data_IF_313592764489
#
_entry.id   IF_313592764489
#
_cell.length_a   1.000
_cell.length_b   1.000
_cell.length_c   1.000
_cell.angle_alpha   90.00
_cell.angle_beta   90.00
_cell.angle_gamma   90.00
#
_symmetry.space_group_name_H-M   'P 1'
#
loop_
_entity.id
_entity.type
_entity.pdbx_description
1 polymer ?
#
# COMPACT_ATOMS: atom_id res chain seq x y z
N UNK A 1 -3.76 13.43 -23.89
CA UNK A 1 -4.90 13.53 -25.10
C UNK A 1 -5.72 12.76 -25.08
N UNK A 2 -5.89 11.47 -25.36
CA UNK A 2 -6.89 10.43 -25.94
C UNK A 2 -7.71 10.38 -24.60
N UNK A 3 -7.45 10.47 -23.54
CA UNK A 3 -8.48 10.04 -22.82
C UNK A 3 -9.31 11.29 -22.52
N UNK A 4 -8.65 12.52 -22.76
CA UNK A 4 -9.67 13.77 -22.85
C UNK A 4 -10.74 13.86 -24.41
N UNK A 5 -10.03 13.50 -25.25
CA UNK A 5 -11.08 12.66 -26.38
C UNK A 5 -12.15 11.74 -26.29
N UNK A 6 -12.29 11.04 -25.03
CA UNK A 6 -13.16 10.02 -25.10
C UNK A 6 -14.03 10.49 -24.45
N UNK A 7 -13.46 11.52 -23.35
CA UNK A 7 -14.63 12.00 -22.50
C UNK A 7 -15.03 12.82 -23.39
N UNK A 8 -14.16 13.75 -24.20
CA UNK A 8 -15.38 15.02 -24.83
C UNK A 8 -16.34 14.22 -26.32
N UNK A 9 -15.61 12.72 -26.51
CA UNK A 9 -16.55 11.57 -27.10
C UNK A 9 -17.78 11.43 -26.46
N UNK A 10 -17.89 11.03 -25.22
CA UNK A 10 -19.28 10.91 -24.26
C UNK A 10 -20.21 11.96 -24.17
N UNK A 11 -19.55 13.38 -24.12
CA UNK A 11 -19.94 14.52 -23.82
C UNK A 11 -21.41 15.00 -24.75
N UNK A 12 -20.36 14.45 -26.19
CA UNK A 12 -21.13 15.05 -27.14
C UNK A 12 -22.17 14.30 -27.13
N UNK A 13 -22.61 12.81 -27.21
CA UNK A 13 -23.60 12.18 -27.25
C UNK A 13 -24.16 12.05 -26.15
N UNK A 14 -23.76 12.30 -25.10
CA UNK A 14 -24.72 12.71 -23.36
C UNK A 14 -25.98 14.21 -24.32
N UNK A 15 -25.18 15.25 -24.61
CA UNK A 15 -25.75 16.29 -25.17
C UNK A 15 -26.43 16.21 -26.62
N UNK A 16 -26.64 14.67 -27.45
CA UNK A 16 -26.93 14.55 -28.88
C UNK A 16 -28.47 13.75 -27.69
N UNK A 17 -28.28 13.10 -26.95
CA UNK A 17 -29.34 11.95 -25.95
C UNK A 17 -30.12 13.67 -25.46
N UNK A 18 -29.82 13.92 -24.72
CA UNK A 18 -30.61 15.22 -24.23
C UNK A 18 -31.45 15.75 -25.17
N UNK A 19 -30.77 16.61 -26.05
CA UNK A 19 -31.58 17.19 -27.14
C UNK A 19 -32.59 16.11 -27.82
N UNK A 20 -32.58 14.73 -27.63
CA UNK A 20 -33.62 13.96 -28.34
C UNK A 20 -34.50 13.42 -27.13
N UNK A 21 -34.23 13.98 -26.27
CA UNK A 21 -35.55 13.23 -25.17
C UNK A 21 -35.01 11.78 -24.80
N UNK A 22 -33.78 11.50 -24.48
CA UNK A 22 -33.34 10.09 -24.78
C UNK A 22 -32.64 10.17 -23.27
N UNK A 23 -32.19 10.70 -22.73
CA UNK A 23 -31.60 11.32 -21.02
C UNK A 23 -32.56 10.97 -19.83
N UNK A 24 -32.32 10.53 -18.87
CA UNK A 24 -33.63 10.38 -18.13
C UNK A 24 -33.05 11.33 -16.49
N UNK A 25 -33.85 10.95 -15.10
CA UNK A 25 -33.50 12.02 -14.28
C UNK A 25 -31.91 11.43 -13.76
N UNK A 26 -31.69 10.35 -14.22
CA UNK A 26 -30.23 9.66 -13.24
C UNK A 26 -28.84 9.97 -14.61
N UNK A 27 -27.83 10.75 -13.63
CA UNK A 27 -26.82 11.16 -14.68
C UNK A 27 -25.91 10.06 -14.67
N UNK A 28 -26.12 8.77 -13.63
CA UNK A 28 -25.31 7.88 -13.72
C UNK A 28 -25.78 6.71 -14.92
N UNK A 29 -27.27 6.42 -15.40
CA UNK A 29 -27.54 5.75 -15.99
C UNK A 29 -27.45 6.64 -18.02
N UNK A 30 -27.76 8.02 -17.74
CA UNK A 30 -27.62 8.63 -19.12
C UNK A 30 -26.34 8.43 -19.60
N UNK A 31 -24.97 8.28 -18.57
CA UNK A 31 -23.56 8.10 -19.16
C UNK A 31 -23.58 6.75 -19.65
N UNK A 32 -23.85 5.20 -18.68
CA UNK A 32 -23.82 4.35 -19.23
C UNK A 32 -24.57 4.04 -20.56
N UNK A 33 -25.63 4.70 -20.76
CA UNK A 33 -26.52 4.61 -22.21
C UNK A 33 -25.80 5.28 -22.90
N UNK A 34 -24.69 6.68 -23.08
CA UNK A 34 -24.01 7.12 -23.61
C UNK A 34 -22.80 6.52 -24.64
N UNK A 35 -22.36 5.41 -23.32
CA UNK A 35 -21.35 4.45 -23.49
C UNK A 35 -21.77 3.28 -24.48
N UNK A 36 -22.74 3.14 -24.25
CA UNK A 36 -23.79 2.00 -25.04
C UNK A 36 -23.74 2.15 -26.70
N UNK A 37 -24.64 2.86 -26.97
CA UNK A 37 -24.62 4.24 -28.19
C UNK A 37 -23.12 3.91 -28.68
N UNK A 38 -22.39 4.53 -28.05
CA UNK A 38 -20.96 4.62 -28.66
C UNK A 38 -20.55 3.69 -28.95
N UNK A 39 -20.51 2.13 -28.61
CA UNK A 39 -20.11 1.15 -28.53
C UNK A 39 -20.84 0.47 -29.66
N UNK A 40 -22.59 0.54 -29.94
CA UNK A 40 -23.04 0.29 -30.96
C UNK A 40 -22.50 0.74 -32.44
N UNK A 41 -22.44 1.99 -32.37
CA UNK A 41 -21.57 3.05 -33.21
C UNK A 41 -20.12 2.36 -33.75
N UNK A 42 -19.80 1.68 -33.20
CA UNK A 42 -18.13 1.46 -33.20
C UNK A 42 -18.14 -0.03 -34.21
N UNK A 43 -17.33 0.04 -35.64
CA UNK A 43 -17.53 -0.72 -36.20
C UNK A 43 -16.94 -2.04 -35.64
N UNK A 44 -18.19 -3.06 -36.34
CA UNK A 44 -17.54 -4.66 -35.94
C UNK A 44 -17.64 -5.77 -36.93
N UNK A 45 -17.21 -6.49 -37.32
CA UNK A 45 -16.78 -6.77 -38.95
C UNK A 45 -17.56 -6.47 -39.87
N UNK A 46 -18.90 -7.41 -40.16
CA UNK A 46 -19.81 -6.34 -41.72
C UNK A 46 -21.17 -6.62 -41.15
N UNK A 47 -21.12 -6.52 -39.36
CA UNK A 47 -22.10 -5.66 -39.11
C UNK A 47 -22.73 -4.14 -39.13
N UNK A 48 -23.74 -4.48 -39.82
CA UNK A 48 -24.58 -2.69 -40.39
C UNK A 48 -25.19 -2.44 -38.48
N UNK A 49 -25.24 -0.73 -38.62
CA UNK A 49 -25.43 -0.54 -37.31
C UNK A 49 -27.13 -0.97 -36.93
N UNK A 50 -28.32 -0.88 -37.79
CA UNK A 50 -29.57 -1.28 -38.10
C UNK A 50 -29.33 -2.85 -37.58
N UNK A 51 -28.34 -3.59 -38.18
CA UNK A 51 -28.55 -5.09 -37.77
C UNK A 51 -28.30 -5.33 -36.23
N UNK A 52 -27.23 -4.63 -35.58
CA UNK A 52 -26.89 -4.70 -34.46
C UNK A 52 -27.69 -3.85 -33.31
N UNK A 53 -28.63 -3.14 -33.81
CA UNK A 53 -29.86 -2.16 -32.87
C UNK A 53 -30.67 -3.93 -32.51
N UNK A 54 -31.10 -4.18 -34.12
CA UNK A 54 -32.13 -5.36 -33.90
C UNK A 54 -31.71 -6.36 -32.72
N UNK A 55 -30.58 -6.94 -33.39
CA UNK A 55 -30.15 -7.85 -32.61
C UNK A 55 -30.00 -7.64 -30.66
N UNK A 56 -29.29 -6.88 -30.45
CA UNK A 56 -29.46 -5.81 -29.15
C UNK A 56 -30.75 -6.23 -28.92
N UNK A 57 -31.89 -5.35 -29.45
CA UNK A 57 -33.04 -5.50 -28.89
C UNK A 57 -33.80 -6.85 -28.29
N UNK A 58 -33.58 -7.38 -29.66
CA UNK A 58 -34.15 -9.31 -29.18
C UNK A 58 -33.60 -9.72 -28.51
N UNK A 59 -32.07 -9.25 -28.00
CA UNK A 59 -30.90 -9.87 -26.70
C UNK A 59 -32.38 -9.51 -25.15
N UNK A 60 -31.64 -7.82 -25.29
CA UNK A 60 -32.47 -7.31 -24.16
C UNK A 60 -33.97 -7.90 -24.01
N UNK A 61 -35.26 -8.22 -24.82
CA UNK A 61 -36.34 -8.54 -24.76
C UNK A 61 -35.89 -10.06 -24.04
N UNK A 62 -35.10 -10.58 -23.90
CA UNK A 62 -35.07 -12.09 -23.31
C UNK A 62 -33.92 -12.61 -22.39
N UNK A 63 -33.29 -11.45 -22.16
CA UNK A 63 -31.98 -11.60 -20.80
C UNK A 63 -32.99 -11.06 -20.07
N UNK A 64 -32.33 -11.46 -18.78
CA UNK A 64 -32.99 -11.73 -17.52
C UNK A 64 -31.90 -11.46 -16.22
N UNK A 65 -31.96 -10.57 -15.55
CA UNK A 65 -31.06 -10.89 -14.29
C UNK A 65 -30.53 -12.32 -13.81
N UNK A 66 -30.72 -13.17 -13.75
CA UNK A 66 -29.77 -14.67 -13.92
C UNK A 66 -29.05 -15.11 -15.05
N UNK A 67 -29.34 -14.34 -16.35
CA UNK A 67 -28.81 -14.57 -17.87
C UNK A 67 -27.59 -13.27 -17.35
N UNK A 68 -27.63 -12.58 -16.79
CA UNK A 68 -26.16 -11.13 -17.08
C UNK A 68 -25.62 -11.83 -15.32
N UNK A 69 -26.22 -12.51 -14.30
CA UNK A 69 -25.43 -13.15 -13.28
C UNK A 69 -24.12 -14.47 -14.32
N UNK A 70 -24.84 -14.91 -14.85
CA UNK A 70 -24.28 -16.14 -15.75
C UNK A 70 -23.14 -15.82 -16.60
N UNK A 71 -23.42 -14.35 -17.49
CA UNK A 71 -22.66 -13.68 -18.44
C UNK A 71 -21.53 -13.58 -17.46
N UNK A 72 -21.73 -12.58 -16.15
CA UNK A 72 -20.70 -12.11 -15.28
C UNK A 72 -19.73 -13.12 -14.98
N UNK A 73 -20.15 -14.42 -14.14
CA UNK A 73 -19.68 -15.97 -14.19
C UNK A 73 -18.50 -16.05 -14.94
N UNK A 74 -19.37 -16.18 -16.16
CA UNK A 74 -18.62 -16.77 -17.98
C UNK A 74 -17.44 -15.48 -18.22
N UNK A 75 -17.43 -14.38 -17.65
CA UNK A 75 -16.36 -13.70 -17.88
C UNK A 75 -15.68 -13.39 -17.13
N UNK A 76 -16.16 -14.27 -15.72
CA UNK A 76 -14.69 -14.37 -14.85
C UNK A 76 -14.13 -16.02 -14.40
N UNK A 77 -14.77 -16.99 -15.40
CA UNK A 77 -14.15 -18.20 -15.14
C UNK A 77 -13.08 -18.52 -16.64
N UNK A 78 -12.82 -17.72 -17.57
CA UNK A 78 -11.35 -17.50 -18.10
C UNK A 78 -10.56 -18.00 -17.57
N UNK A 79 -10.04 -17.88 -15.84
CA UNK A 79 -9.30 -18.08 -15.40
C UNK A 79 -9.08 -19.91 -14.48
N UNK A 80 -10.04 -20.65 -14.83
CA UNK A 80 -10.43 -22.09 -13.91
C UNK A 80 -10.16 -23.17 -15.03
N UNK A 81 -9.47 -23.79 -15.62
CA UNK A 81 -9.08 -24.95 -15.62
C UNK A 81 -8.83 -25.76 -14.66
N UNK A 82 -9.61 -26.61 -13.61
CA UNK A 82 -9.08 -27.40 -13.37
C UNK A 82 -9.91 -28.37 -11.89
N UNK A 83 -10.76 -28.63 -11.67
CA UNK A 83 -10.95 -29.63 -10.97
C UNK A 83 -11.34 -28.88 -9.20
N UNK A 84 -12.70 -28.85 -8.95
CA UNK A 84 -14.04 -29.49 -8.05
C UNK A 84 -13.98 -28.99 -6.94
N UNK A 85 -15.58 -28.85 -6.50
CA UNK A 85 -16.22 -28.86 -5.54
C UNK A 85 -16.79 -27.18 -4.49
N UNK A 86 -18.28 -26.81 -5.34
CA UNK A 86 -18.89 -26.65 -4.79
C UNK A 86 -19.59 -26.00 -3.30
N UNK A 87 -20.41 -25.03 -3.42
CA UNK A 87 -21.22 -24.35 -2.69
C UNK A 87 -21.72 -24.19 -0.93
N UNK A 88 -22.57 -23.81 -0.23
CA UNK A 88 -23.79 -23.19 -0.77
C UNK A 88 -24.04 -21.46 -0.38
N UNK A 89 -24.58 -20.96 -0.85
CA UNK A 89 -26.05 -19.76 -0.57
C UNK A 89 -26.43 -19.70 0.37
N UNK A 90 -26.50 -18.23 1.00
CA UNK A 90 -28.25 -17.90 1.11
C UNK A 90 -28.12 -16.09 1.08
N UNK A 91 -29.16 -15.45 0.11
CA UNK A 91 -29.87 -14.67 0.28
C UNK A 91 -31.18 -14.77 1.10
N UNK A 92 -31.69 -13.52 1.50
CA UNK A 92 -33.07 -13.07 1.99
C UNK A 92 -33.44 -11.95 2.05
N UNK A 93 -33.98 -10.81 1.08
CA UNK A 93 -34.15 -9.97 1.44
C UNK A 93 -35.76 -9.89 2.14
N UNK A 94 -36.36 -8.96 2.26
CA UNK A 94 -37.32 -7.65 2.59
C UNK A 94 -37.60 -6.30 3.22
N UNK A 95 -37.80 -5.91 1.88
CA UNK A 95 -38.84 -4.64 1.83
C UNK A 95 -39.64 -3.73 3.11
N UNK A 96 -39.43 -2.08 2.92
CA UNK A 96 -40.15 -0.97 2.75
C UNK A 96 -41.32 -1.16 3.49
N UNK A 97 -41.07 0.25 4.06
CA UNK A 97 -42.57 1.41 4.17
C UNK A 97 -41.92 2.35 5.44
N UNK A 98 -42.61 3.76 4.87
CA UNK A 98 -42.83 4.87 4.86
C UNK A 98 -43.42 5.59 6.19
N UNK A 99 -42.99 7.22 5.85
CA UNK A 99 -43.53 7.91 6.82
C UNK A 99 -42.53 8.86 7.49
N UNK A 100 -42.63 10.60 7.39
CA UNK A 100 -42.08 12.10 7.65
C UNK A 100 -42.38 12.84 9.15
N UNK A 101 -42.36 13.82 10.04
CA UNK A 101 -40.94 14.64 9.32
C UNK A 101 -39.91 14.95 10.31
N UNK A 102 -38.50 15.24 10.43
CA UNK A 102 -37.59 16.47 10.99
C UNK A 102 -37.01 16.21 12.10
N UNK A 103 -35.74 16.45 12.53
CA UNK A 103 -34.87 16.52 12.82
C UNK A 103 -34.10 15.95 14.20
N UNK A 104 -32.92 15.79 14.47
CA UNK A 104 -31.87 16.03 14.39
C UNK A 104 -30.68 15.35 14.33
N UNK A 105 -29.80 15.60 13.14
CA UNK A 105 -28.61 15.03 13.52
C UNK A 105 -27.44 14.32 14.58
N UNK A 106 -27.72 13.28 15.01
CA UNK A 106 -26.97 12.58 15.95
C UNK A 106 -25.88 11.46 15.24
N UNK A 107 -24.51 11.69 14.58
CA UNK A 107 -23.36 10.99 14.60
C UNK A 107 -23.50 9.71 13.65
N UNK A 108 -23.49 9.95 12.37
CA UNK A 108 -23.63 8.73 11.51
C UNK A 108 -22.49 7.61 11.72
N UNK A 109 -22.13 6.71 12.33
CA UNK A 109 -21.19 5.49 12.23
C UNK A 109 -21.64 5.00 10.84
N UNK A 110 -19.92 5.64 10.47
CA UNK A 110 -20.05 4.80 8.97
C UNK A 110 -20.01 3.42 9.31
N UNK A 111 -21.17 2.48 8.78
CA UNK A 111 -21.04 1.31 7.87
C UNK A 111 -21.09 1.50 6.96
N UNK A 112 -19.78 0.99 6.40
CA UNK A 112 -19.05 0.55 4.62
C UNK A 112 -20.54 -0.59 4.27
N UNK A 113 -21.06 0.07 3.59
CA UNK A 113 -21.80 -0.92 2.62
C UNK A 113 -21.02 -1.22 1.22
N UNK A 114 -20.81 -2.19 0.74
CA UNK A 114 -20.06 -2.43 0.15
C UNK A 114 -20.59 -2.54 -1.42
N UNK A 115 -19.95 -1.39 -1.92
CA UNK A 115 -20.45 -1.07 -3.24
C UNK A 115 -19.27 -1.44 -4.21
N UNK A 116 -19.66 -2.82 -5.16
CA UNK A 116 -19.36 -3.34 -6.19
C UNK A 116 -18.81 -2.27 -7.39
N UNK A 117 -17.71 -1.72 -6.85
CA UNK A 117 -17.62 -0.93 -8.37
C UNK A 117 -16.20 -1.58 -8.86
N UNK A 118 -16.08 -2.15 -9.94
CA UNK A 118 -15.02 -2.64 -10.80
C UNK A 118 -13.51 -2.40 -9.90
N UNK A 119 -12.57 -2.85 -8.98
CA UNK A 119 -11.78 -2.29 -8.23
C UNK A 119 -10.65 -1.37 -9.34
N UNK A 120 -10.51 -0.33 -9.68
CA UNK A 120 -9.90 0.54 -10.11
C UNK A 120 -9.17 0.64 -9.03
N UNK A 121 -6.70 0.62 -9.05
CA UNK A 121 -6.43 0.86 -8.08
C UNK A 121 -6.45 2.35 -7.67
N UNK A 122 -7.05 2.52 -6.23
CA UNK A 122 -7.18 3.53 -6.25
C UNK A 122 -6.35 3.67 -4.72
N UNK A 123 -6.10 5.09 -4.59
CA UNK A 123 -5.64 5.75 -4.02
C UNK A 123 -5.97 6.75 -2.96
N UNK A 124 -6.19 7.12 -1.44
CA UNK A 124 -6.65 8.01 -0.59
C UNK A 124 -6.04 8.63 -0.70
N UNK A 125 -6.49 10.16 -0.39
CA UNK A 125 -6.06 11.38 -0.39
C UNK A 125 -4.85 11.81 0.70
N UNK A 126 -5.18 11.19 2.15
CA UNK A 126 -4.48 10.83 2.91
C UNK A 126 -3.07 10.52 2.79
N UNK A 127 -3.47 8.88 2.28
CA UNK A 127 -1.79 8.22 1.58
C UNK A 127 -1.41 8.63 0.83
N UNK A 128 -1.81 9.71 0.26
CA UNK A 128 -0.72 11.06 -0.94
C UNK A 128 -0.50 11.52 -0.05
N UNK A 129 -0.90 12.41 0.73
CA UNK A 129 -0.40 13.44 1.85
C UNK A 129 0.59 12.42 3.10
N UNK A 130 0.67 11.71 2.75
CA UNK A 130 1.82 10.72 3.68
C UNK A 130 2.80 10.42 3.03
N UNK A 131 2.56 9.94 1.75
CA UNK A 131 3.81 9.73 1.05
C UNK A 131 4.75 11.04 0.36
N UNK A 132 4.29 11.98 0.74
CA UNK A 132 5.00 12.86 -0.05
C UNK A 132 6.48 13.35 0.64
N UNK A 133 7.13 13.42 2.09
CA UNK A 133 8.18 13.42 2.73
C UNK A 133 8.80 12.30 1.90
N UNK A 134 8.39 10.75 2.21
CA UNK A 134 8.88 9.61 1.32
C UNK A 134 9.76 9.88 -0.11
N UNK A 135 8.57 10.51 -0.85
CA UNK A 135 8.66 10.44 -2.00
C UNK A 135 9.59 11.35 -2.56
N UNK A 136 9.90 12.65 -1.60
CA UNK A 136 10.92 13.23 -1.70
C UNK A 136 12.23 12.98 -1.25
N UNK A 137 12.06 12.42 0.01
CA UNK A 137 13.84 11.56 0.30
C UNK A 137 13.69 10.59 -1.06
N UNK A 138 12.76 10.17 -1.38
CA UNK A 138 13.97 9.09 -2.13
C UNK A 138 13.98 9.76 -3.38
N UNK A 139 14.01 10.82 -3.62
CA UNK A 139 14.17 11.61 -4.91
C UNK A 139 15.49 12.30 -4.99
N UNK A 140 15.57 12.54 -3.54
CA UNK A 140 17.31 13.02 -3.27
C UNK A 140 18.18 11.77 -3.12
N UNK A 141 17.63 10.87 -3.01
CA UNK A 141 18.47 9.62 -2.44
C UNK A 141 19.19 8.59 -3.23
N UNK A 142 17.66 8.58 -3.91
CA UNK A 142 17.93 7.53 -5.49
C UNK A 142 18.02 7.85 -6.87
N UNK A 143 17.80 9.09 -6.95
CA UNK A 143 18.02 9.45 -8.44
C UNK A 143 19.22 9.31 -8.90
N UNK A 144 20.27 9.64 -7.88
CA UNK A 144 21.41 9.67 -8.31
C UNK A 144 22.20 8.17 -8.98
N UNK A 145 21.75 7.40 -8.47
CA UNK A 145 21.80 6.00 -8.45
C UNK A 145 21.30 5.63 -10.19
N UNK A 146 20.50 6.07 -10.49
CA UNK A 146 19.50 6.41 -11.69
C UNK A 146 20.37 7.28 -13.13
N UNK A 147 21.28 8.01 -12.70
CA UNK A 147 21.53 9.65 -13.04
C UNK A 147 21.16 10.40 -13.38
N UNK A 148 19.97 10.44 -13.02
CA UNK A 148 18.85 11.67 -12.30
C UNK A 148 19.46 12.74 -12.08
N UNK A 149 19.30 13.77 -11.66
CA UNK A 149 19.70 14.74 -10.64
C UNK A 149 18.68 15.59 -10.09
N UNK A 150 18.14 15.54 -9.13
CA UNK A 150 17.09 16.16 -8.02
C UNK A 150 16.86 17.89 -8.44
N UNK A 151 17.63 18.38 -9.08
CA UNK A 151 17.99 19.90 -9.39
C UNK A 151 16.68 20.15 -10.59
N UNK A 152 16.39 19.18 -11.56
CA UNK A 152 16.40 18.84 -13.06
C UNK A 152 14.72 18.63 -12.62
N UNK A 153 13.66 19.66 -12.47
CA UNK A 153 12.09 19.20 -12.56
C UNK A 153 11.88 18.33 -13.87
N UNK A 154 11.82 18.40 -14.81
CA UNK A 154 11.71 17.77 -15.66
C UNK A 154 12.07 16.15 -15.17
N UNK A 155 12.91 15.94 -14.86
CA UNK A 155 13.10 14.65 -14.17
C UNK A 155 12.48 14.02 -13.13
N UNK A 156 11.75 14.51 -12.11
CA UNK A 156 10.81 15.02 -11.50
C UNK A 156 9.59 14.51 -11.74
N UNK A 157 9.02 15.15 -12.81
CA UNK A 157 7.87 15.42 -12.96
C UNK A 157 7.45 14.47 -13.99
N UNK A 158 8.49 13.71 -14.80
CA UNK A 158 8.83 12.70 -15.79
C UNK A 158 7.80 11.29 -14.61
N UNK A 159 8.45 11.11 -13.58
CA UNK A 159 8.12 9.58 -13.19
C UNK A 159 7.46 10.12 -11.60
N UNK A 160 7.09 11.41 -10.98
CA UNK A 160 6.43 11.41 -10.51
C UNK A 160 5.21 10.64 -10.42
N UNK A 161 4.36 10.38 -10.80
CA UNK A 161 3.01 10.09 -11.32
C UNK A 161 3.25 8.19 -10.73
N UNK A 162 4.08 7.73 -11.50
CA UNK A 162 4.15 6.22 -11.16
C UNK A 162 4.69 6.10 -9.60
N UNK A 163 5.31 7.04 -9.03
CA UNK A 163 6.43 7.03 -7.63
C UNK A 163 5.52 6.97 -7.09
N UNK A 164 4.81 8.52 -7.10
CA UNK A 164 4.00 8.81 -5.91
C UNK A 164 2.59 7.79 -5.98
N UNK A 165 1.91 7.02 -6.66
CA UNK A 165 1.04 6.26 -7.12
C UNK A 165 1.40 5.24 -6.10
N UNK A 166 2.52 4.58 -6.87
CA UNK A 166 3.05 3.35 -6.13
C UNK A 166 3.50 3.14 -4.49
N UNK A 167 3.94 4.38 -4.24
CA UNK A 167 3.85 4.95 -2.63
C UNK A 167 2.99 5.02 -1.77
N UNK A 168 1.87 6.45 -2.17
CA UNK A 168 0.71 6.44 -1.76
C UNK A 168 -0.19 5.10 -1.30
N UNK A 169 0.20 3.78 -2.48
CA UNK A 169 -0.86 2.77 -2.37
C UNK A 169 0.20 1.94 -1.11
N UNK A 170 1.36 1.68 -1.09
CA UNK A 170 1.75 0.79 -0.67
C UNK A 170 1.36 1.54 0.99
N UNK A 171 1.65 2.88 0.91
CA UNK A 171 1.01 3.22 2.48
C UNK A 171 -0.29 3.24 3.15
N UNK A 172 -1.00 2.58 2.35
CA UNK A 172 -2.63 2.42 2.23
C UNK A 172 -2.70 1.49 2.46
N UNK A 173 -1.48 0.30 2.28
CA UNK A 173 -1.62 -0.97 2.32
C UNK A 173 -1.25 -0.78 4.39
N UNK A 174 -0.27 -0.36 4.50
CA UNK A 174 0.53 0.09 5.55
C UNK A 174 -0.31 0.48 6.58
N UNK A 175 -0.87 1.55 6.64
CA UNK A 175 -1.87 2.01 7.60
C UNK A 175 -3.24 0.67 7.81
N UNK A 176 -3.71 0.07 6.80
CA UNK A 176 -4.34 -1.23 7.09
C UNK A 176 -3.83 -2.32 7.49
N UNK A 177 -2.74 -2.64 7.77
CA UNK A 177 -1.87 -3.71 7.97
C UNK A 177 -1.52 -3.29 9.48
N UNK A 178 -1.44 -1.84 10.28
CA UNK A 178 -1.00 -1.60 11.59
C UNK A 178 -2.57 -1.04 11.96
N UNK A 179 -3.81 -0.91 11.43
CA UNK A 179 -4.83 -1.03 11.96
C UNK A 179 -5.07 -1.93 12.87
N UNK A 180 -4.57 -3.62 11.92
CA UNK A 180 -4.95 -4.53 12.60
C UNK A 180 -4.46 -5.24 13.70
N UNK A 181 -3.21 -4.39 13.86
CA UNK A 181 -2.43 -4.68 15.04
C UNK A 181 -3.20 -4.26 15.88
N UNK A 182 -3.56 -3.28 15.82
CA UNK A 182 -4.74 -2.70 17.04
C UNK A 182 -6.03 -3.46 17.76
N UNK A 183 -6.37 -4.31 16.71
CA UNK A 183 -7.84 -4.97 17.29
C UNK A 183 -7.65 -6.65 17.97
N UNK A 184 -6.50 -6.26 18.82
CA UNK A 184 -6.15 -7.48 19.92
C UNK A 184 -7.40 -7.36 20.51
N UNK A 185 -7.81 -8.47 21.23
CA UNK A 185 -9.39 -8.59 22.00
C UNK A 185 -8.36 -8.86 23.20
N UNK A 186 -8.85 -7.27 24.10
CA UNK A 186 -8.64 -6.95 25.35
C UNK A 186 -10.29 -7.96 25.87
N UNK A 187 -10.34 -8.56 26.67
CA UNK A 187 -10.77 -8.77 27.76
C UNK A 187 -11.82 -9.14 27.93
N UNK A 188 -12.91 -8.50 27.12
CA UNK A 188 -14.57 -8.80 27.10
C UNK A 188 -15.10 -10.22 26.86
N UNK A 189 -15.18 -10.62 27.96
CA UNK A 189 -15.69 -12.34 27.75
C UNK A 189 -17.06 -12.33 26.98
N UNK A 190 -17.26 -12.19 25.87
CA UNK A 190 -18.28 -12.00 25.42
C UNK A 190 -17.65 -11.69 24.16
N UNK A 191 -16.88 -12.44 23.32
CA UNK A 191 -16.74 -12.82 21.76
C UNK A 191 -16.90 -14.01 21.68
N UNK A 192 -18.00 -14.53 20.85
CA UNK A 192 -18.36 -16.04 20.53
C UNK A 192 -17.28 -16.78 19.22
N UNK A 193 -17.46 -17.40 18.85
CA UNK A 193 -15.90 -18.66 18.10
C UNK A 193 -16.03 -17.50 16.90
N UNK A 194 -16.45 -17.17 16.07
CA UNK A 194 -16.48 -16.15 15.23
C UNK A 194 -14.77 -15.14 14.85
N UNK A 195 -13.97 -15.14 15.88
CA UNK A 195 -13.08 -14.55 15.68
C UNK A 195 -11.76 -15.27 15.20
N UNK A 196 -11.83 -16.60 15.42
CA UNK A 196 -10.62 -16.92 14.93
C UNK A 196 -10.53 -17.60 13.79
N UNK A 197 -11.55 -17.16 13.35
CA UNK A 197 -11.74 -17.27 11.26
C UNK A 197 -10.78 -15.70 10.57
N UNK A 198 -11.00 -15.06 11.94
CA UNK A 198 -10.19 -13.62 10.78
C UNK A 198 -8.81 -13.35 10.42
N UNK A 199 -8.02 -14.06 11.36
CA UNK A 199 -6.64 -13.89 11.25
C UNK A 199 -6.16 -14.49 9.75
N UNK A 200 -6.92 -15.52 9.23
CA UNK A 200 -6.70 -15.82 7.38
C UNK A 200 -7.06 -14.71 6.64
N UNK A 201 -8.28 -14.33 6.98
CA UNK A 201 -9.15 -13.02 6.16
C UNK A 201 -8.53 -11.80 6.17
N UNK A 202 -7.22 -11.92 6.88
CA UNK A 202 -6.96 -9.90 6.81
C UNK A 202 -5.27 -10.38 5.25
N UNK A 203 -4.79 -11.00 6.08
CA UNK A 203 -3.64 -11.17 5.22
C UNK A 203 -4.24 -11.64 3.71
N UNK A 204 -5.25 -12.22 3.49
CA UNK A 204 -5.64 -12.71 2.42
C UNK A 204 -5.83 -11.54 2.01
N UNK A 205 -6.91 -10.63 2.36
CA UNK A 205 -6.99 -9.59 1.96
C UNK A 205 -5.81 -8.31 1.25
N UNK A 206 -4.66 -8.16 2.52
CA UNK A 206 -3.95 -7.17 1.88
C UNK A 206 -3.02 -7.79 0.80
N UNK A 207 -2.70 -9.29 0.57
CA UNK A 207 -2.53 -10.21 -0.63
C UNK A 207 -3.09 -9.73 -1.88
N UNK A 208 -4.82 -9.65 -1.96
CA UNK A 208 -5.45 -9.50 -2.79
C UNK A 208 -5.48 -7.95 -3.28
N UNK A 209 -5.07 -7.11 -2.33
CA UNK A 209 -4.87 -5.61 -3.14
C UNK A 209 -3.63 -5.44 -3.52
N UNK A 210 -2.38 -6.07 -3.06
CA UNK A 210 -1.52 -5.86 -3.71
C UNK A 210 -1.05 -6.44 -4.91
N UNK A 211 -1.84 -7.67 -5.41
CA UNK A 211 -2.31 -8.48 -6.78
C UNK A 211 -3.24 -6.96 -7.95
N UNK A 212 -3.32 -6.09 -6.89
CA UNK A 212 -4.13 -5.30 -7.78
C UNK A 212 -3.20 -4.26 -8.46
N UNK A 213 -1.81 -3.92 -7.70
CA UNK A 213 -1.44 -3.47 -7.95
C UNK A 213 -0.03 -3.98 -8.74
N UNK A 214 -0.14 -5.63 -8.72
CA UNK A 214 0.86 -5.83 -9.38
C UNK A 214 0.29 -5.85 -11.24
N UNK A 215 -0.85 -6.14 -11.00
CA UNK A 215 -1.49 -6.16 -12.06
C UNK A 215 -1.26 -4.52 -12.89
N UNK A 216 -1.87 -3.58 -12.54
CA UNK A 216 -1.70 -2.26 -13.03
C UNK A 216 -0.45 -1.82 -13.47
N UNK A 217 0.70 -2.23 -12.80
CA UNK A 217 2.17 -1.89 -12.95
C UNK A 217 3.05 -3.08 -14.40
N UNK A 218 1.45 -4.42 -14.01
CA UNK A 218 1.81 -5.40 -15.42
C UNK A 218 1.44 -4.43 -16.43
N UNK A 219 0.02 -4.10 -17.02
CA UNK A 219 -0.50 -3.26 -17.68
C UNK A 219 -0.01 -2.18 -18.33
N UNK A 220 1.35 -1.80 -17.24
CA UNK A 220 1.40 -0.79 -18.08
C UNK A 220 3.00 -0.47 -18.20
N UNK A 221 3.28 -2.49 -18.17
CA UNK A 221 4.40 -2.56 -19.14
C UNK A 221 5.86 -2.58 -18.33
N UNK A 222 5.71 -2.23 -16.40
CA UNK A 222 6.95 -2.06 -15.47
C UNK A 222 6.96 -2.66 -14.95
N UNK A 223 6.07 -4.02 -14.56
CA UNK A 223 6.07 -4.76 -13.68
C UNK A 223 7.05 -5.75 -14.72
N UNK A 224 7.96 -6.45 -13.33
CA UNK A 224 9.13 -7.46 -13.63
C UNK A 224 9.32 -8.56 -12.59
N UNK A 225 9.80 -9.55 -12.32
CA UNK A 225 10.18 -10.77 -11.60
C UNK A 225 10.54 -10.35 -10.17
N UNK A 226 11.60 -9.50 -10.11
CA UNK A 226 12.58 -8.64 -9.12
C UNK A 226 11.46 -7.86 -8.12
N UNK A 227 10.45 -7.31 -9.10
CA UNK A 227 9.68 -6.26 -8.23
C UNK A 227 8.37 -6.83 -8.03
N UNK A 228 7.93 -8.29 -8.67
CA UNK A 228 6.93 -9.25 -7.80
C UNK A 228 7.52 -9.76 -6.60
N UNK A 229 8.77 -9.85 -6.57
CA UNK A 229 9.38 -10.56 -5.86
C UNK A 229 9.46 -9.38 -3.92
N UNK A 230 9.97 -8.56 -4.74
CA UNK A 230 9.67 -7.30 -3.74
C UNK A 230 8.23 -7.30 -3.32
N UNK A 231 7.72 -7.21 -3.56
CA UNK A 231 6.18 -6.76 -3.62
C UNK A 231 5.88 -8.62 -2.06
N UNK A 232 6.12 -9.10 -2.36
CA UNK A 232 6.34 -10.62 -1.58
C UNK A 232 6.73 -10.76 -0.47
N UNK A 233 8.10 -9.60 -0.96
CA UNK A 233 8.81 -9.66 0.80
C UNK A 233 8.30 -8.49 1.17
N UNK A 234 7.40 -7.32 0.84
CA UNK A 234 6.51 -6.74 1.43
C UNK A 234 5.24 -7.35 2.15
N UNK A 235 4.28 -8.98 1.67
CA UNK A 235 3.57 -9.00 2.44
C UNK A 235 4.31 -10.28 3.37
N UNK A 236 5.43 -10.48 3.16
CA UNK A 236 6.27 -11.36 4.82
C UNK A 236 6.54 -10.19 5.63
N UNK A 237 6.97 -9.34 5.20
CA UNK A 237 7.09 -7.88 6.53
C UNK A 237 6.11 -8.14 7.15
N UNK A 238 5.21 -7.72 6.43
CA UNK A 238 3.50 -7.03 7.17
C UNK A 238 3.26 -8.58 8.36
N UNK A 239 3.38 -9.86 7.80
CA UNK A 239 2.85 -11.02 8.30
C UNK A 239 4.30 -11.16 9.53
N UNK A 240 4.97 -11.11 9.63
CA UNK A 240 6.39 -11.02 10.29
C UNK A 240 6.04 -9.74 11.70
N UNK A 241 5.59 -8.46 11.41
CA UNK A 241 5.27 -7.50 12.21
C UNK A 241 4.32 -8.24 13.11
N UNK A 242 2.73 -8.42 12.33
CA UNK A 242 1.74 -8.79 13.23
C UNK A 242 1.88 -9.97 14.30
N UNK A 243 3.21 -10.54 13.26
CA UNK A 243 3.91 -12.03 14.53
C UNK A 243 4.41 -11.69 15.41
N UNK A 244 5.42 -10.68 15.62
CA UNK A 244 6.24 -10.09 16.54
C UNK A 244 5.30 -9.69 17.48
N UNK A 245 4.26 -8.34 17.04
CA UNK A 245 4.01 -7.67 17.86
C UNK A 245 2.64 -7.83 18.96
N UNK A 246 2.15 -8.97 18.00
CA UNK A 246 1.23 -10.42 18.93
C UNK A 246 2.27 -11.12 19.90
N UNK A 247 3.37 -11.20 19.76
CA UNK A 247 3.92 -12.33 20.44
C UNK A 247 4.40 -11.60 21.76
N UNK A 248 5.13 -10.38 21.03
CA UNK A 248 5.58 -9.32 22.15
C UNK A 248 4.45 -8.95 23.16
N UNK A 249 2.56 -8.24 22.34
CA UNK A 249 1.83 -8.42 23.13
C UNK A 249 1.48 -9.50 24.53
N UNK A 250 1.64 -10.92 24.02
CA UNK A 250 1.13 -11.91 24.85
C UNK A 250 2.49 -12.11 25.86
N UNK A 251 3.64 -11.63 25.79
CA UNK A 251 4.68 -12.29 26.34
C UNK A 251 5.25 -12.82 26.24
N UNK A 252 5.17 -14.23 24.95
CA UNK A 252 5.43 -15.00 24.23
C UNK A 252 7.26 -14.80 23.72
N UNK A 253 7.89 -15.72 23.03
CA UNK A 253 9.55 -15.93 23.00
C UNK A 253 9.29 -15.55 21.79
N UNK A 254 10.08 -14.31 21.35
CA UNK A 254 10.19 -13.91 20.64
C UNK A 254 11.37 -14.05 19.64
N UNK A 255 11.32 -14.75 18.32
CA UNK A 255 13.02 -15.04 17.74
C UNK A 255 13.62 -13.73 17.04
N UNK A 256 14.96 -14.22 17.39
CA UNK A 256 15.56 -13.68 16.70
C UNK A 256 15.88 -13.24 15.24
N UNK A 257 15.95 -14.40 14.81
CA UNK A 257 16.17 -14.90 13.14
C UNK A 257 14.40 -13.88 12.61
N UNK A 258 13.19 -14.04 13.28
CA UNK A 258 12.41 -13.25 12.46
C UNK A 258 12.25 -11.83 12.29
N UNK A 259 13.19 -11.52 13.83
CA UNK A 259 13.56 -9.76 14.30
C UNK A 259 13.93 -9.31 12.98
N UNK A 260 15.04 -9.84 13.12
CA UNK A 260 16.31 -9.23 11.91
C UNK A 260 15.73 -9.86 10.79
N UNK A 261 15.17 -10.88 9.97
CA UNK A 261 14.17 -10.45 8.72
C UNK A 261 13.19 -9.36 8.85
N UNK A 262 12.56 -9.23 9.30
CA UNK A 262 11.75 -8.24 9.74
C UNK A 262 12.55 -6.77 9.47
N UNK A 263 13.22 -6.57 9.74
CA UNK A 263 13.98 -5.10 10.03
C UNK A 263 14.57 -4.99 8.75
N UNK A 264 14.93 -6.36 7.94
CA UNK A 264 15.49 -6.41 6.74
C UNK A 264 14.56 -6.10 5.18
N UNK A 265 13.58 -6.78 5.17
CA UNK A 265 12.02 -6.30 4.72
C UNK A 265 11.68 -5.32 4.90
N UNK A 266 11.28 -4.10 5.89
CA UNK A 266 11.59 -3.21 6.26
C UNK A 266 10.80 -1.79 5.37
N UNK A 267 11.90 -1.57 4.30
CA UNK A 267 11.95 -0.88 3.32
C UNK A 267 12.05 -1.26 1.88
N UNK A 268 10.71 -2.20 2.05
CA UNK A 268 9.97 -3.28 0.72
C UNK A 268 10.12 -1.91 -0.71
N UNK A 269 9.08 -0.80 0.41
CA UNK A 269 8.56 0.26 -0.46
C UNK A 269 9.70 1.22 -1.27
N UNK A 270 10.77 1.38 -0.34
CA UNK A 270 11.85 2.09 -1.32
C UNK A 270 12.60 0.95 -2.65
N UNK A 271 12.65 -0.23 -2.05
CA UNK A 271 12.95 -1.23 -3.21
C UNK A 271 12.51 -1.23 -4.56
N UNK A 272 11.12 -1.25 -4.22
CA UNK A 272 10.10 -1.09 -5.11
C UNK A 272 9.72 -0.02 -6.37
N UNK A 273 10.33 1.27 -5.56
CA UNK A 273 10.40 2.79 -5.54
C UNK A 273 11.59 2.54 -7.17
N UNK A 274 12.81 1.73 -6.46
CA UNK A 274 14.12 1.79 -6.94
C UNK A 274 13.84 0.71 -8.05
N UNK A 275 13.63 -0.27 -8.57
CA UNK A 275 13.31 -1.49 -9.14
C UNK A 275 12.38 -0.76 -10.31
N UNK A 276 11.44 0.19 -9.86
CA UNK A 276 10.47 0.95 -10.30
C UNK A 276 11.67 2.06 -11.50
N UNK A 277 11.88 2.77 -10.95
CA UNK A 277 13.25 3.47 -11.66
C UNK A 277 13.92 3.28 -12.40
N UNK A 278 14.81 1.96 -12.49
CA UNK A 278 15.65 1.12 -13.33
C UNK A 278 14.54 0.54 -14.66
N UNK A 279 13.53 0.21 -14.34
CA UNK A 279 12.27 0.25 -15.61
C UNK A 279 12.03 1.28 -16.37
N UNK A 280 11.61 2.81 -15.45
CA UNK A 280 11.17 3.50 -15.92
C UNK A 280 12.47 4.04 -16.87
N UNK A 281 13.60 4.58 -16.23
CA UNK A 281 14.53 4.54 -17.09
C UNK A 281 15.35 4.04 -18.47
N UNK A 282 14.88 2.61 -18.53
CA UNK A 282 15.46 1.83 -19.32
C UNK A 282 16.37 1.11 -18.89
N UNK A 283 17.18 1.16 -17.72
CA UNK A 283 18.16 0.78 -17.41
C UNK A 283 18.43 -0.88 -16.45
N UNK A 284 19.37 -1.68 -16.59
CA UNK A 284 19.54 -2.57 -16.19
C UNK A 284 19.72 -2.68 -14.68
N UNK A 285 19.17 -3.38 -13.73
CA UNK A 285 19.20 -3.63 -12.33
C UNK A 285 20.47 -3.49 -12.36
N UNK A 286 21.21 -2.65 -11.29
CA UNK A 286 22.99 -2.69 -11.14
C UNK A 286 22.93 -3.41 -9.48
N UNK A 287 23.53 -4.75 -9.72
CA UNK A 287 23.50 -5.58 -8.36
C UNK A 287 24.08 -4.32 -7.33
N UNK A 288 25.11 -3.97 -7.82
CA UNK A 288 26.43 -3.58 -6.57
C UNK A 288 25.95 -2.25 -5.71
N UNK A 289 24.55 -1.56 -6.92
CA UNK A 289 23.54 -0.65 -6.05
C UNK A 289 22.80 -1.04 -5.16
N UNK A 290 22.21 -2.65 -5.26
CA UNK A 290 21.45 -3.40 -4.82
C UNK A 290 22.02 -3.69 -3.37
N UNK A 291 22.77 -4.13 -3.49
CA UNK A 291 24.06 -4.41 -2.38
C UNK A 291 24.40 -3.56 -1.82
N UNK A 292 24.75 -2.23 -1.99
CA UNK A 292 24.73 -1.24 -1.27
C UNK A 292 23.56 -0.40 -0.45
N UNK A 293 22.69 -0.08 -1.46
CA UNK A 293 21.71 0.36 -0.73
C UNK A 293 20.65 -0.66 0.51
N UNK A 294 20.83 -2.18 0.31
CA UNK A 294 20.12 -2.85 1.29
C UNK A 294 21.18 -2.75 2.97
N UNK A 295 22.21 -2.62 2.69
CA UNK A 295 22.64 -2.09 3.94
C UNK A 295 22.56 -0.64 4.40
N UNK A 296 22.35 0.55 3.82
CA UNK A 296 22.12 1.55 4.14
C UNK A 296 20.91 1.46 4.42
N UNK A 297 19.38 1.07 3.91
CA UNK A 297 18.48 0.79 3.72
C UNK A 297 17.87 0.18 5.37
N UNK A 298 19.05 -0.46 5.59
CA UNK A 298 18.64 -2.02 7.36
C UNK A 298 19.56 -0.30 8.51
N UNK A 299 20.65 0.25 8.32
CA UNK A 299 20.79 1.17 8.98
C UNK A 299 19.78 2.49 9.26
N UNK A 300 19.07 2.78 8.24
CA UNK A 300 18.45 4.40 8.43
C UNK A 300 16.85 3.19 8.76
N UNK A 301 16.43 2.20 8.35
CA UNK A 301 15.42 1.35 9.40
C UNK A 301 15.33 1.46 11.25
N UNK A 302 17.07 0.97 11.33
CA UNK A 302 17.27 1.18 13.29
C UNK A 302 17.28 2.55 13.20
N UNK A 303 17.75 3.66 12.76
CA UNK A 303 17.75 5.00 13.19
C UNK A 303 16.96 5.29 13.61
N UNK A 304 15.45 5.23 12.17
CA UNK A 304 14.29 5.48 12.45
C UNK A 304 13.12 4.65 13.82
N UNK A 305 13.46 3.37 14.03
CA UNK A 305 13.30 3.08 14.84
C UNK A 305 13.78 3.40 16.63
N UNK A 306 14.82 3.16 16.43
CA UNK A 306 15.33 4.81 17.35
C UNK A 306 14.88 5.63 17.66
N UNK A 307 14.09 6.89 16.77
CA UNK A 307 13.90 8.06 17.07
C UNK A 307 12.37 8.10 17.24
N UNK A 308 11.62 6.76 16.88
CA UNK A 308 10.32 7.06 16.95
C UNK A 308 9.63 5.53 18.01
N UNK A 309 10.84 5.01 18.73
CA UNK A 309 10.60 4.32 19.78
C UNK A 309 9.73 4.45 20.63
N UNK A 310 9.15 5.86 20.74
CA UNK A 310 8.48 6.11 21.95
C UNK A 310 6.84 5.84 21.27
N UNK A 311 6.81 6.28 20.03
CA UNK A 311 5.50 6.39 19.01
C UNK A 311 5.20 5.20 18.57
N UNK A 312 6.06 4.03 18.33
CA UNK A 312 5.76 3.03 17.96
C UNK A 312 5.41 1.83 19.41
N UNK A 313 5.99 2.03 20.38
CA UNK A 313 5.50 1.76 21.82
C UNK A 313 3.93 1.65 21.67
N UNK A 314 3.66 3.57 21.54
CA UNK A 314 2.32 3.22 22.14
C UNK A 314 1.35 2.93 20.51
N UNK A 315 2.11 2.48 19.91
CA UNK A 315 0.99 2.43 18.74
C UNK A 315 1.20 0.68 18.44
N UNK A 316 1.68 -0.07 19.27
CA UNK A 316 2.00 -1.39 19.34
C UNK A 316 2.50 -2.05 18.03
N UNK A 317 3.22 -1.15 17.18
CA UNK A 317 4.05 -1.33 15.82
C UNK A 317 5.75 -2.03 15.41
N UNK A 318 5.97 -2.38 15.13
CA UNK A 318 7.02 -3.30 14.97
C UNK A 318 8.18 -2.24 14.85
N UNK A 319 9.18 -2.28 16.34
CA UNK A 319 10.52 -1.68 16.33
C UNK A 319 11.68 -2.38 16.34
N UNK A 320 12.93 -2.89 16.10
CA UNK A 320 14.09 -3.16 16.65
C UNK A 320 14.53 -3.75 18.04
N UNK A 321 14.62 -2.42 18.72
CA UNK A 321 15.07 -1.94 20.06
C UNK A 321 13.84 -2.58 20.74
N UNK A 322 12.55 -2.22 20.97
CA UNK A 322 11.48 -3.18 21.45
C UNK A 322 11.69 -4.96 21.59
N UNK A 323 11.94 -4.98 20.34
CA UNK A 323 12.30 -6.76 20.53
C UNK A 323 13.39 -7.01 20.85
N UNK A 324 14.46 -6.26 20.25
CA UNK A 324 15.76 -6.51 21.49
C UNK A 324 15.98 -6.84 23.01
N UNK A 325 14.72 -5.77 23.51
CA UNK A 325 14.46 -5.88 24.85
C UNK A 325 13.88 -7.01 25.21
N UNK A 326 12.84 -7.73 24.47
CA UNK A 326 12.13 -8.89 24.79
C UNK A 326 13.17 -10.20 24.88
N UNK A 327 13.89 -9.96 23.51
CA UNK A 327 14.79 -11.46 23.57
C UNK A 327 16.19 -11.11 24.35
N UNK A 328 16.90 -9.71 24.62
CA UNK A 328 18.08 -9.77 25.65
C UNK A 328 17.65 -9.14 27.18
N UNK A 329 16.47 -8.45 27.20
CA UNK A 329 16.37 -7.82 28.45
C UNK A 329 16.86 -6.68 28.66
N UNK A 330 16.68 -5.81 29.94
CA UNK A 330 16.99 -4.34 29.81
C UNK A 330 18.39 -3.96 29.46
N UNK A 331 19.40 -4.61 30.38
CA UNK A 331 20.31 -4.89 30.20
C UNK A 331 21.50 -4.41 29.10
N UNK A 332 21.07 -5.60 28.07
CA UNK A 332 21.87 -6.32 27.42
C UNK A 332 21.11 -5.44 26.02
N UNK A 333 19.79 -5.60 26.10
CA UNK A 333 19.46 -5.25 24.78
C UNK A 333 19.87 -3.58 23.72
N UNK A 334 20.60 -2.69 24.32
CA UNK A 334 21.39 -1.72 23.88
C UNK A 334 22.63 -1.89 23.69
N UNK A 335 23.52 -2.93 23.97
CA UNK A 335 24.80 -3.15 23.62
C UNK A 335 24.57 -4.51 22.47
N UNK A 336 23.60 -5.51 22.63
CA UNK A 336 23.83 -5.93 21.19
C UNK A 336 22.88 -5.06 20.16
N UNK A 337 21.99 -4.36 20.60
CA UNK A 337 21.84 -3.45 19.49
C UNK A 337 23.12 -2.45 18.55
N UNK A 338 23.57 -1.95 19.66
CA UNK A 338 25.11 -1.24 18.83
C UNK A 338 26.38 -2.12 18.83
N UNK A 339 25.85 -3.63 18.87
CA UNK A 339 27.15 -4.05 18.23
C UNK A 339 26.48 -4.76 16.84
N UNK A 340 25.48 -4.96 16.54
CA UNK A 340 24.54 -5.02 15.29
C UNK A 340 24.65 -3.83 14.26
N UNK A 341 24.50 -2.74 15.18
CA UNK A 341 24.90 -1.33 14.12
C UNK A 341 26.25 -1.39 13.58
N UNK A 342 27.24 -1.75 14.18
CA UNK A 342 28.51 -1.78 14.44
C UNK A 342 28.79 -2.93 13.23
N UNK A 343 28.33 -3.65 12.84
CA UNK A 343 28.69 -5.16 11.95
C UNK A 343 27.99 -4.81 11.08
N UNK A 344 26.75 -3.48 10.66
CA UNK A 344 26.12 -3.55 9.65
C UNK A 344 27.33 -2.06 8.84
N UNK A 345 27.58 -1.12 9.77
CA UNK A 345 28.59 0.17 9.63
C UNK A 345 29.86 -0.60 9.07
N UNK A 346 30.63 -1.30 9.39
CA UNK A 346 31.64 -2.14 8.51
C UNK A 346 31.12 -2.52 7.01
N UNK A 347 30.12 -3.35 7.14
CA UNK A 347 29.84 -3.90 5.95
C UNK A 347 29.10 -2.66 4.87
N UNK A 348 28.84 -1.05 5.50
CA UNK A 348 28.40 -0.28 4.90
C UNK A 348 29.52 0.60 4.41
N UNK A 349 30.78 0.58 4.82
CA UNK A 349 32.17 1.19 4.39
C UNK A 349 32.92 0.24 3.38
N UNK A 350 32.38 -0.94 3.83
CA UNK A 350 33.07 -1.99 2.57
C UNK A 350 32.45 -1.67 1.53
N UNK A 351 31.38 -1.99 1.59
CA UNK A 351 30.32 -1.70 0.25
C UNK A 351 30.63 -0.47 -0.69
N UNK A 352 30.55 1.00 0.05
CA UNK A 352 30.61 1.73 -0.08
C UNK A 352 32.05 2.00 -1.10
N UNK A 353 32.63 1.33 -0.86
CA UNK A 353 34.31 1.71 -1.67
C UNK A 353 34.21 0.78 -2.94
N UNK A 354 33.22 -0.03 -2.80
CA UNK A 354 32.70 -0.60 -4.29
C UNK A 354 31.95 -0.25 -5.37
N UNK A 355 31.25 1.26 -4.99
CA UNK A 355 30.75 2.20 -5.46
C UNK A 355 31.75 3.22 -6.60
N UNK A 356 30.84 3.62 -7.78
CA UNK A 356 31.88 4.63 -8.67
C UNK A 356 31.71 5.67 -7.34
N UNK A 357 33.25 6.33 -6.95
CA UNK A 357 34.14 7.14 -6.35
C UNK A 357 33.14 8.58 -6.14
N UNK A 358 32.68 9.03 -7.78
CA UNK A 358 31.58 9.98 -7.24
C UNK A 358 29.60 9.64 -6.93
N UNK A 359 29.60 8.73 -7.04
CA UNK A 359 28.43 8.34 -6.68
C UNK A 359 28.48 8.10 -5.28
N UNK A 360 29.10 7.45 -4.49
CA UNK A 360 29.86 7.27 -3.24
C UNK A 360 29.57 8.59 -2.21
N UNK A 361 30.97 9.54 -2.59
CA UNK A 361 30.87 10.94 -2.18
C UNK A 361 29.47 11.53 -2.40
N UNK A 362 28.74 11.66 -3.47
CA UNK A 362 27.46 12.03 -3.43
C UNK A 362 26.28 11.81 -2.51
N UNK A 363 26.35 10.63 -2.77
CA UNK A 363 25.37 9.49 -1.57
C UNK A 363 25.60 9.82 -0.05
N UNK A 364 27.05 10.08 0.30
CA UNK A 364 27.49 10.48 1.98
C UNK A 364 26.74 11.98 1.78
N UNK A 365 26.93 13.06 1.00
CA UNK A 365 26.95 13.93 0.92
C UNK A 365 25.12 14.45 1.43
N UNK A 366 24.43 13.76 0.74
CA UNK A 366 23.16 13.32 0.94
C UNK A 366 22.64 13.12 2.21
N UNK A 367 23.62 11.83 2.96
CA UNK A 367 23.27 11.19 4.28
C UNK A 367 23.92 12.56 5.46
N UNK A 368 25.05 12.94 5.18
CA UNK A 368 24.77 14.85 5.96
C UNK A 368 23.98 15.26 6.01
N UNK A 369 23.31 15.37 5.24
CA UNK A 369 22.56 16.77 4.46
C UNK A 369 20.96 16.07 5.01
N UNK A 370 20.96 14.93 5.51
CA UNK A 370 19.56 14.36 5.43
C UNK A 370 19.51 14.35 7.41
N UNK A 371 20.57 14.25 7.81
CA UNK A 371 21.26 14.28 9.28
C UNK A 371 20.90 15.34 9.65
N UNK A 372 21.32 16.80 9.41
CA UNK A 372 20.93 18.27 9.24
C UNK A 372 19.53 18.95 9.63
N UNK A 373 19.13 18.36 8.45
CA UNK A 373 17.31 18.39 8.09
C UNK A 373 16.64 17.60 9.29
N UNK A 374 17.51 16.53 9.89
CA UNK A 374 16.81 15.92 10.91
C UNK A 374 17.18 16.69 12.68
N UNK A 375 17.80 18.01 12.28
CA UNK A 375 18.04 18.87 13.29
C UNK A 375 19.39 18.37 14.40
N UNK A 376 20.39 17.26 13.60
CA UNK A 376 21.21 17.07 14.48
C UNK A 376 22.40 17.82 13.71
N UNK A 377 23.33 18.90 14.80
CA UNK A 377 24.63 19.61 14.18
C UNK A 377 25.68 19.62 14.23
N UNK A 378 26.08 18.09 14.84
CA UNK A 378 27.05 17.48 14.88
C UNK A 378 27.58 16.04 15.09
N UNK A 379 27.87 15.51 14.11
CA UNK A 379 28.30 13.84 14.66
C UNK A 379 28.95 13.49 13.44
N UNK A 380 29.23 11.67 13.86
CA UNK A 380 29.80 11.20 13.21
C UNK A 380 29.69 10.96 11.24
N UNK A 381 30.36 10.47 10.22
CA UNK A 381 29.69 10.91 8.91
C UNK A 381 28.24 10.10 8.86
N UNK A 382 27.97 9.30 9.72
CA UNK A 382 26.94 8.17 9.45
C UNK A 382 26.15 8.46 10.86
N UNK A 383 25.74 9.74 10.80
CA UNK A 383 25.01 10.79 12.84
C UNK A 383 26.06 10.24 13.85
N UNK A 384 24.75 10.28 14.49
CA UNK A 384 25.19 9.70 16.01
C UNK A 384 23.97 9.15 16.67
N UNK A 385 24.74 8.47 16.78
CA UNK A 385 23.47 6.75 17.42
C UNK A 385 23.17 7.81 18.68
N UNK A 386 21.39 7.71 18.81
CA UNK A 386 21.13 7.43 20.37
C UNK A 386 20.20 6.76 20.71
N UNK A 387 20.86 5.84 21.22
CA UNK A 387 19.29 4.81 21.97
C UNK A 387 18.79 5.20 22.76
N UNK A 388 17.70 5.44 23.03
CA UNK A 388 16.74 6.02 23.79
C UNK A 388 17.26 4.94 24.98
N UNK A 389 16.61 5.78 26.10
CA UNK A 389 16.12 4.70 27.48
C UNK A 389 15.19 4.29 27.86
N UNK A 390 15.01 2.61 27.09
CA UNK A 390 14.46 1.53 27.46
C UNK A 390 12.92 1.92 28.42
N UNK A 391 11.74 1.52 27.77
CA UNK A 391 10.47 1.51 28.00
C UNK A 391 10.36 0.27 28.91
N UNK A 392 10.39 0.60 30.54
CA UNK A 392 10.24 -0.70 30.99
C UNK A 392 8.85 -1.87 31.17
N UNK A 393 8.15 -0.75 31.10
CA UNK A 393 6.31 -1.70 31.10
C UNK A 393 5.92 -1.04 30.03
N UNK A 394 5.37 -1.48 29.13
CA UNK A 394 5.06 -0.58 28.23
C UNK A 394 3.28 -0.35 28.19
N UNK A 395 2.77 -1.22 28.78
CA UNK A 395 1.42 -1.59 29.51
C UNK A 395 1.38 0.11 30.04
N UNK A 396 1.93 0.00 31.27
CA UNK A 396 2.27 1.56 32.00
C UNK A 396 2.05 2.94 31.23
N UNK A 397 3.14 2.24 30.75
CA UNK A 397 3.47 3.98 29.34
C UNK A 397 2.25 4.22 28.75
N UNK A 398 1.87 3.10 28.11
CA UNK A 398 0.01 3.66 27.12
C UNK A 398 -0.80 4.02 27.74
N UNK A 399 -0.87 3.38 29.17
CA UNK A 399 -1.78 3.58 30.38
C UNK A 399 -1.83 5.58 30.66
N UNK A 400 -0.64 5.60 30.96
CA UNK A 400 -0.06 7.04 31.40
C UNK A 400 -0.07 8.02 30.30
N UNK A 401 0.28 7.80 29.20
CA UNK A 401 0.62 8.10 28.00
C UNK A 401 -1.24 8.68 27.56
N UNK A 402 -2.37 7.83 27.42
CA UNK A 402 -3.18 8.02 26.92
C UNK A 402 -3.98 8.93 27.98
N UNK A 403 -3.72 8.92 29.54
CA UNK A 403 -4.30 9.83 29.98
C UNK A 403 -4.53 11.61 30.43
N UNK A 404 -2.91 11.72 29.87
CA UNK A 404 -2.47 12.66 29.64
C UNK A 404 -2.97 13.33 28.46
N UNK A 405 -3.57 12.53 27.09
CA UNK A 405 -4.35 12.94 26.32
C UNK A 405 -5.52 13.60 25.86
N UNK A 406 -5.97 13.10 27.17
CA UNK A 406 -7.68 13.09 28.09
C UNK A 406 -7.56 14.57 28.56
N UNK A 407 -6.23 15.25 29.29
CA UNK A 407 -6.49 16.63 30.33
C UNK A 407 -5.85 17.71 29.26
N UNK A 408 -5.93 17.77 28.08
CA UNK A 408 -5.84 18.82 27.09
C UNK A 408 -6.53 18.40 25.63
#
# INVERSE_FOLDING_TARGET
MEALLELEKVQRVLSLMGSRGLSGSDSGGDRFLAHFLLFLAQPFDSLSMEKKALLVSDLLRKVDADTLEEVCHLASIEYTRGEGRIVPASSSDQDMSSGDPLQPIKKLKLHAEKLTVQEAPMVGFHAMKRANSTIEDFCRSYFMFHGLDVNKVQSIFKFLPVLCFTESYIYQLDDLNEYNLHMVPGNDASSTVLEREKGSSNEASLTCMLYVLDDLLQRQGLMTDQLRSELKSGIQYWSLERKLCQALSRNEKISIEDVMEAIHLKSFDYRVLNLLMYRLTGQQVNEVHMEFLSISEFLVEISDDLYDYEDDVMNNTFNILRMFAAIYGPSEAPKMLAKCIGEAEEKYERFSKKLDPTLSGSYWRRCEEATKEGGKMSGHAYGTWNIPPLIRDEQIFRLERSKKRHDI
#
